data_IF_389902447824
#
_entry.id   IF_389902447824
#
_cell.length_a   1.000
_cell.length_b   1.000
_cell.length_c   1.000
_cell.angle_alpha   90.00
_cell.angle_beta   90.00
_cell.angle_gamma   90.00
#
_symmetry.space_group_name_H-M   'P 1'
#
loop_
_entity.id
_entity.type
_entity.pdbx_description
1 polymer ?
#
# COMPACT_ATOMS: atom_id res chain seq x y z
N UNK A 1 12.99 -12.59 -33.62
CA UNK A 1 14.16 -11.42 -34.69
C UNK A 1 14.57 -11.01 -33.54
N UNK A 2 15.97 -10.97 -32.51
CA UNK A 2 16.43 -9.88 -31.73
C UNK A 2 16.77 -8.46 -32.86
N UNK A 3 16.53 -7.65 -32.13
CA UNK A 3 16.98 -6.55 -32.95
C UNK A 3 18.81 -5.98 -32.97
N UNK A 4 19.05 -6.14 -34.23
CA UNK A 4 20.50 -5.84 -34.68
C UNK A 4 21.02 -5.01 -33.52
N UNK A 5 20.58 -3.98 -33.74
CA UNK A 5 20.96 -2.93 -32.72
C UNK A 5 21.84 -3.51 -31.39
N UNK A 6 21.03 -4.53 -30.48
CA UNK A 6 21.99 -4.63 -29.07
C UNK A 6 22.05 -5.83 -29.53
N UNK A 7 22.63 -6.66 -31.00
CA UNK A 7 23.41 -7.72 -30.69
C UNK A 7 24.78 -7.32 -31.27
N UNK A 8 24.88 -5.80 -32.36
CA UNK A 8 25.68 -5.27 -32.65
C UNK A 8 26.70 -4.90 -31.43
N UNK A 9 25.97 -4.45 -30.44
CA UNK A 9 26.88 -3.99 -29.27
C UNK A 9 27.49 -5.16 -28.47
N UNK A 10 27.26 -6.57 -28.42
CA UNK A 10 27.68 -7.73 -28.31
C UNK A 10 28.71 -7.72 -28.79
N UNK A 11 28.22 -8.67 -30.30
CA UNK A 11 29.12 -8.61 -31.33
C UNK A 11 30.40 -8.26 -31.52
N UNK A 12 30.34 -6.79 -31.37
CA UNK A 12 31.51 -5.53 -31.98
C UNK A 12 32.79 -5.78 -31.10
N UNK A 13 31.90 -6.07 -29.57
CA UNK A 13 32.75 -6.27 -28.44
C UNK A 13 33.75 -7.23 -28.46
N UNK A 14 33.18 -8.31 -28.76
CA UNK A 14 34.08 -9.66 -28.90
C UNK A 14 35.21 -9.67 -30.45
N UNK A 15 34.95 -8.83 -31.34
CA UNK A 15 35.40 -8.39 -32.10
C UNK A 15 36.42 -7.51 -31.95
N UNK A 16 36.70 -6.61 -31.01
CA UNK A 16 37.13 -5.59 -30.57
C UNK A 16 38.33 -6.29 -30.12
N UNK A 17 38.59 -7.41 -29.22
CA UNK A 17 39.78 -8.01 -28.30
C UNK A 17 40.59 -8.75 -29.49
N UNK A 18 39.64 -8.92 -30.79
CA UNK A 18 40.68 -9.57 -31.94
C UNK A 18 41.23 -8.46 -33.17
N UNK A 19 40.64 -7.19 -32.94
CA UNK A 19 40.97 -6.02 -34.10
C UNK A 19 42.12 -5.03 -33.57
N UNK A 20 42.46 -5.30 -32.19
CA UNK A 20 43.51 -4.43 -31.35
C UNK A 20 45.14 -4.73 -32.13
N UNK A 21 45.24 -5.62 -33.22
CA UNK A 21 46.22 -6.25 -33.80
C UNK A 21 46.22 -5.60 -35.36
N UNK A 22 45.28 -4.78 -35.67
CA UNK A 22 44.73 -4.56 -36.98
C UNK A 22 44.80 -3.09 -37.20
N UNK A 23 44.55 -2.17 -35.87
CA UNK A 23 44.42 -0.66 -36.23
C UNK A 23 44.73 0.31 -36.01
N UNK A 24 46.21 -0.15 -36.61
CA UNK A 24 47.25 0.70 -36.75
C UNK A 24 46.42 2.24 -37.88
N UNK A 25 45.57 2.09 -38.65
CA UNK A 25 45.31 3.17 -39.89
C UNK A 25 44.06 3.39 -39.82
N UNK A 26 43.05 3.17 -38.89
CA UNK A 26 41.63 3.81 -38.42
C UNK A 26 41.34 4.95 -37.37
N UNK A 27 42.93 5.18 -36.95
CA UNK A 27 42.58 5.92 -35.50
C UNK A 27 41.74 7.33 -35.61
N UNK A 28 41.63 8.00 -36.94
CA UNK A 28 40.99 9.18 -36.89
C UNK A 28 39.42 8.95 -36.95
N UNK A 29 38.81 8.14 -37.53
CA UNK A 29 37.65 7.49 -36.99
C UNK A 29 36.75 6.60 -35.93
N UNK A 30 38.27 5.82 -35.45
CA UNK A 30 37.72 4.81 -33.88
C UNK A 30 37.34 5.99 -33.04
N UNK A 31 37.80 7.03 -33.08
CA UNK A 31 37.50 7.50 -31.32
C UNK A 31 36.55 8.50 -31.73
N UNK A 32 36.01 9.15 -32.82
CA UNK A 32 34.45 9.25 -32.53
C UNK A 32 33.50 7.93 -32.57
N UNK A 33 33.74 7.10 -33.08
CA UNK A 33 32.97 5.88 -32.29
C UNK A 33 32.66 5.82 -31.64
N UNK A 34 33.95 5.42 -30.41
CA UNK A 34 34.46 4.45 -29.23
C UNK A 34 33.70 5.65 -28.37
N UNK A 35 33.42 7.57 -28.42
CA UNK A 35 33.26 7.95 -28.02
C UNK A 35 31.88 7.87 -28.02
N UNK A 36 31.06 7.90 -29.00
CA UNK A 36 29.59 7.55 -28.99
C UNK A 36 28.95 6.26 -28.49
N UNK A 37 29.75 5.00 -28.53
CA UNK A 37 29.18 4.02 -27.83
C UNK A 37 29.52 4.46 -26.36
N UNK A 38 30.46 4.97 -25.94
CA UNK A 38 30.27 5.36 -24.19
C UNK A 38 29.53 5.95 -23.73
N UNK A 39 28.84 7.06 -24.81
CA UNK A 39 27.44 8.06 -24.32
C UNK A 39 26.80 6.98 -24.52
N UNK A 40 26.21 6.49 -25.15
CA UNK A 40 25.24 5.37 -25.93
C UNK A 40 24.71 4.39 -24.39
N UNK A 41 25.94 3.86 -23.65
CA UNK A 41 26.33 2.99 -22.94
C UNK A 41 25.91 3.99 -21.26
N UNK A 42 26.24 5.20 -21.44
CA UNK A 42 25.84 6.05 -20.39
C UNK A 42 24.67 6.54 -20.24
N UNK A 43 23.68 6.97 -21.42
CA UNK A 43 22.84 6.86 -21.14
C UNK A 43 21.48 5.56 -20.83
N UNK A 44 22.24 4.43 -21.05
CA UNK A 44 21.35 3.07 -20.71
C UNK A 44 21.89 3.30 -19.43
N UNK A 45 22.84 3.09 -19.29
CA UNK A 45 23.36 2.75 -17.47
C UNK A 45 22.62 4.28 -16.64
N UNK A 46 22.26 4.96 -16.98
CA UNK A 46 21.53 6.21 -16.17
C UNK A 46 20.21 6.07 -16.31
N UNK A 47 19.37 5.35 -17.10
CA UNK A 47 18.22 4.79 -17.28
C UNK A 47 17.90 3.84 -16.33
N UNK A 48 18.96 2.80 -16.15
CA UNK A 48 18.67 1.87 -15.74
C UNK A 48 18.81 2.31 -14.08
N UNK A 49 19.70 2.81 -13.50
CA UNK A 49 19.82 3.36 -12.27
C UNK A 49 17.89 4.01 -11.99
N UNK A 50 17.70 5.05 -12.90
CA UNK A 50 16.93 5.60 -12.99
C UNK A 50 14.98 4.61 -12.33
N UNK A 51 15.51 3.38 -13.01
CA UNK A 51 14.26 2.42 -13.49
C UNK A 51 14.60 1.83 -12.02
N UNK A 52 15.62 1.28 -11.59
CA UNK A 52 16.07 0.84 -10.69
C UNK A 52 15.52 1.47 -9.28
N UNK A 53 15.69 3.02 -8.82
CA UNK A 53 15.20 3.44 -8.19
C UNK A 53 13.38 3.90 -8.07
N UNK A 54 12.72 4.10 -9.37
CA UNK A 54 11.47 4.12 -9.18
C UNK A 54 10.93 3.18 -9.12
N UNK A 55 11.56 1.53 -9.21
CA UNK A 55 11.18 0.21 -8.41
C UNK A 55 11.73 0.25 -7.22
N UNK A 56 12.27 0.98 -6.16
CA UNK A 56 12.09 0.80 -4.78
C UNK A 56 11.53 1.89 -4.16
N UNK A 57 11.31 2.71 -4.84
CA UNK A 57 9.60 3.89 -4.69
C UNK A 57 8.80 3.39 -4.94
N UNK A 58 8.27 2.81 -5.84
CA UNK A 58 6.78 1.58 -6.14
C UNK A 58 6.63 0.70 -4.91
N UNK A 59 7.76 -0.06 -4.75
CA UNK A 59 7.74 -1.14 -3.63
C UNK A 59 7.54 0.02 -2.41
N UNK A 60 8.12 1.00 -1.94
CA UNK A 60 7.95 1.34 -0.56
C UNK A 60 6.11 2.36 -0.75
N UNK A 61 5.89 2.56 -1.92
CA UNK A 61 4.26 2.62 -2.38
C UNK A 61 3.48 1.54 -2.04
N UNK A 62 3.73 0.26 -2.85
CA UNK A 62 3.10 -0.88 -2.33
C UNK A 62 3.07 -1.10 -1.49
N UNK A 63 4.24 -1.23 0.01
CA UNK A 63 4.28 -1.23 1.22
C UNK A 63 3.00 -0.30 1.88
N UNK A 64 3.13 0.74 1.74
CA UNK A 64 2.35 1.69 2.30
C UNK A 64 0.79 1.42 2.27
N UNK A 65 0.70 0.66 0.98
CA UNK A 65 -1.02 0.48 0.66
C UNK A 65 -1.44 -0.22 1.34
N UNK A 66 -0.97 -0.91 1.35
CA UNK A 66 -0.61 -2.73 2.25
C UNK A 66 -1.17 -2.22 3.84
N UNK A 67 -0.52 -1.21 4.33
CA UNK A 67 -0.05 -0.79 5.49
C UNK A 67 -1.53 0.03 5.81
N UNK A 68 -2.14 1.02 4.83
CA UNK A 68 -3.46 1.77 4.90
C UNK A 68 -4.31 0.99 4.81
N UNK A 69 -4.42 -0.02 4.29
CA UNK A 69 -5.07 -1.34 4.38
C UNK A 69 -5.40 -2.06 5.68
N UNK A 70 -5.11 -2.72 6.47
CA UNK A 70 -4.53 -2.98 7.63
C UNK A 70 -5.25 -1.58 8.28
N UNK A 71 -4.98 -0.42 8.70
CA UNK A 71 -5.44 0.36 9.64
C UNK A 71 -7.35 0.07 9.03
N UNK A 72 -7.49 0.33 7.87
CA UNK A 72 -8.59 0.58 8.02
C UNK A 72 -9.71 -0.53 8.37
N UNK A 73 -8.66 -1.57 8.01
CA UNK A 73 -9.24 -3.15 8.73
C UNK A 73 -9.29 -3.24 10.71
N UNK A 74 -8.28 -2.66 11.50
CA UNK A 74 -8.30 -2.26 12.58
C UNK A 74 -9.51 -1.35 12.89
N UNK A 75 -9.66 -0.20 12.10
CA UNK A 75 -10.64 0.75 12.70
C UNK A 75 -12.14 0.47 12.54
N UNK A 76 -12.54 -0.65 11.54
CA UNK A 76 -13.43 -1.55 11.32
C UNK A 76 -13.92 -2.38 12.02
N UNK A 77 -12.68 -3.22 12.14
CA UNK A 77 -12.78 -3.93 13.71
C UNK A 77 -13.77 -3.79 15.20
N UNK A 78 -12.96 -2.43 15.25
CA UNK A 78 -13.28 -1.89 16.46
C UNK A 78 -14.66 -1.02 16.43
N UNK A 79 -15.28 -1.06 14.87
CA UNK A 79 -16.24 -0.57 15.07
C UNK A 79 -17.61 -2.08 15.11
N UNK A 80 -16.73 -3.04 14.59
CA UNK A 80 -17.95 -4.40 14.74
C UNK A 80 -17.88 -4.43 16.15
N UNK A 81 -17.25 -4.59 17.01
CA UNK A 81 -16.55 -4.55 18.33
C UNK A 81 -17.57 -4.17 18.97
N UNK A 82 -17.64 -2.81 19.08
CA UNK A 82 -18.65 -1.80 19.54
C UNK A 82 -19.86 -1.92 19.28
N UNK A 83 -20.47 -2.47 17.56
CA UNK A 83 -21.72 -2.83 17.46
C UNK A 83 -22.02 -4.05 18.26
N UNK A 84 -20.94 -4.85 18.58
CA UNK A 84 -21.36 -6.43 19.18
C UNK A 84 -22.07 -6.12 20.62
N UNK A 85 -21.03 -5.10 21.24
CA UNK A 85 -21.17 -4.56 22.87
C UNK A 85 -22.33 -3.86 22.69
N UNK A 86 -23.19 -3.30 21.89
CA UNK A 86 -24.70 -2.72 21.78
C UNK A 86 -25.54 -3.34 21.82
N UNK A 87 -25.70 -4.66 20.62
CA UNK A 87 -26.51 -5.83 20.60
C UNK A 87 -26.27 -6.82 22.12
N UNK A 88 -25.81 -6.99 22.38
CA UNK A 88 -25.07 -7.33 23.83
C UNK A 88 -26.26 -6.66 25.12
N UNK A 89 -26.02 -5.41 25.18
CA UNK A 89 -26.76 -4.65 25.69
C UNK A 89 -27.98 -4.55 25.55
N UNK A 90 -28.16 -4.26 24.26
CA UNK A 90 -30.20 -4.52 24.10
C UNK A 90 -30.82 -5.65 24.33
N UNK A 91 -30.04 -6.85 24.19
CA UNK A 91 -30.53 -8.33 24.56
C UNK A 91 -30.55 -8.84 25.81
N UNK A 92 -29.43 -8.06 26.93
CA UNK A 92 -29.70 -7.79 28.14
C UNK A 92 -30.72 -6.90 28.56
N UNK A 93 -31.09 -5.67 28.22
CA UNK A 93 -31.67 -4.74 28.89
C UNK A 93 -33.62 -5.91 28.49
N UNK A 94 -33.44 -6.27 27.20
CA UNK A 94 -34.69 -7.19 27.08
C UNK A 94 -35.02 -8.21 27.70
N UNK A 95 -34.28 -8.59 28.43
CA UNK A 95 -34.35 -9.72 29.14
C UNK A 95 -34.74 -9.71 30.82
N UNK A 96 -34.00 -8.43 30.92
CA UNK A 96 -33.85 -8.35 32.53
C UNK A 96 -35.87 -7.46 32.77
N UNK A 97 -35.89 -7.52 31.44
CA UNK A 97 -37.28 -6.85 31.21
C UNK A 97 -38.31 -7.73 31.24
N UNK A 98 -38.29 -8.75 30.50
CA UNK A 98 -38.96 -9.88 30.42
C UNK A 98 -38.64 -10.67 31.46
N UNK A 99 -38.00 -10.96 32.45
CA UNK A 99 -37.92 -11.79 33.44
C UNK A 99 -38.39 -10.57 34.41
N UNK A 100 -38.04 -9.69 35.03
CA UNK A 100 -38.66 -8.57 36.51
C UNK A 100 -40.12 -7.70 35.94
N UNK A 101 -40.36 -8.33 34.82
CA UNK A 101 -41.70 -7.56 34.29
C UNK A 101 -41.73 -6.19 34.69
N UNK A 102 -40.32 -5.86 34.28
CA UNK A 102 -40.01 -4.18 34.66
C UNK A 102 -41.01 -3.29 33.35
N UNK A 103 -41.80 -2.32 33.07
CA UNK A 103 -42.56 -1.94 32.34
C UNK A 103 -43.83 -2.43 32.05
N UNK A 104 -44.61 -3.10 33.15
CA UNK A 104 -46.18 -3.60 32.90
C UNK A 104 -46.56 -4.63 32.00
N UNK A 105 -47.91 -4.47 31.79
CA UNK A 105 -48.48 -5.38 30.30
C UNK A 105 -47.83 -4.92 28.82
N UNK A 106 -47.03 -6.00 28.69
CA UNK A 106 -46.59 -5.72 27.17
C UNK A 106 -45.21 -4.86 27.17
N UNK A 107 -44.37 -4.68 28.56
CA UNK A 107 -42.99 -4.26 28.80
C UNK A 107 -41.96 -5.04 28.29
N UNK A 108 -41.81 -6.59 28.11
CA UNK A 108 -41.24 -7.29 27.50
C UNK A 108 -41.33 -7.65 26.07
N UNK A 109 -42.54 -7.43 25.98
CA UNK A 109 -42.67 -7.72 24.31
C UNK A 109 -42.02 -6.23 23.27
N UNK A 110 -42.23 -4.91 24.25
CA UNK A 110 -41.51 -3.85 23.46
C UNK A 110 -39.93 -3.80 23.49
N UNK A 111 -39.33 -4.44 24.69
CA UNK A 111 -38.25 -4.12 25.10
C UNK A 111 -37.70 -5.50 24.15
N UNK A 112 -37.95 -6.48 23.45
CA UNK A 112 -37.87 -7.97 22.79
C UNK A 112 -38.01 -7.14 21.18
N UNK A 113 -38.71 -6.54 21.04
CA UNK A 113 -39.53 -5.49 20.09
C UNK A 113 -37.98 -4.87 19.32
N UNK A 114 -37.70 -3.77 20.65
CA UNK A 114 -36.17 -3.12 20.67
C UNK A 114 -34.87 -4.04 19.99
N UNK A 115 -34.98 -4.71 20.99
CA UNK A 115 -33.89 -5.67 20.40
C UNK A 115 -33.89 -6.09 19.16
N UNK A 116 -34.92 -6.80 18.68
CA UNK A 116 -34.62 -7.12 17.00
C UNK A 116 -34.63 -6.08 15.95
N UNK A 117 -34.74 -5.05 16.57
CA UNK A 117 -34.24 -3.61 15.51
C UNK A 117 -32.63 -3.27 15.82
N UNK A 118 -32.40 -3.52 16.42
CA UNK A 118 -30.63 -3.62 16.90
C UNK A 118 -29.83 -4.89 16.30
N UNK A 119 -30.75 -5.85 16.60
CA UNK A 119 -30.33 -7.22 15.68
C UNK A 119 -30.04 -6.98 13.98
N UNK A 120 -31.51 -6.31 13.77
CA UNK A 120 -31.38 -6.17 12.56
C UNK A 120 -30.54 -5.15 11.78
N UNK A 121 -29.97 -4.18 12.61
CA UNK A 121 -28.98 -3.06 12.27
C UNK A 121 -27.78 -3.73 12.35
N UNK A 122 -27.58 -4.85 13.23
CA UNK A 122 -26.15 -5.17 13.36
C UNK A 122 -25.62 -6.54 12.33
N UNK A 123 -26.80 -6.61 11.94
CA UNK A 123 -26.91 -7.68 10.33
C UNK A 123 -26.70 -7.07 9.23
N UNK A 124 -26.96 -5.69 9.18
CA UNK A 124 -26.58 -4.66 8.34
C UNK A 124 -25.29 -4.68 8.30
N UNK A 125 -24.73 -4.46 9.37
CA UNK A 125 -23.61 -3.76 9.49
C UNK A 125 -22.59 -5.32 10.08
N UNK A 126 -22.38 -6.21 9.82
CA UNK A 126 -21.89 -7.75 9.89
C UNK A 126 -21.72 -7.40 8.13
N UNK A 127 -22.76 -6.96 7.39
CA UNK A 127 -22.71 -7.11 5.79
C UNK A 127 -21.78 -6.36 5.48
N UNK A 128 -21.33 -5.22 5.62
CA UNK A 128 -20.87 -3.81 5.29
C UNK A 128 -19.17 -4.20 6.19
N UNK A 129 -19.11 -4.56 7.22
CA UNK A 129 -17.70 -5.40 7.73
C UNK A 129 -17.05 -6.50 6.83
N UNK A 130 -18.23 -7.20 6.28
CA UNK A 130 -17.84 -8.48 5.09
C UNK A 130 -17.20 -7.94 4.32
N UNK A 131 -17.25 -6.98 3.72
CA UNK A 131 -17.21 -6.64 2.46
C UNK A 131 -15.80 -5.33 2.74
N UNK A 132 -15.94 -4.67 3.63
CA UNK A 132 -14.09 -4.16 3.91
C UNK A 132 -13.20 -5.29 4.00
N UNK A 133 -13.38 -6.36 4.96
CA UNK A 133 -12.28 -7.93 4.73
C UNK A 133 -12.21 -8.40 3.66
N UNK A 134 -13.06 -8.18 2.49
CA UNK A 134 -12.99 -8.79 1.36
C UNK A 134 -12.45 -7.57 0.39
N UNK A 135 -12.71 -6.12 0.68
CA UNK A 135 -11.77 -5.45 -0.25
C UNK A 135 -10.29 -5.03 0.33
N UNK A 136 -10.30 -5.63 1.04
CA UNK A 136 -8.83 -5.27 2.42
C UNK A 136 -7.89 -6.65 1.95
N UNK A 137 -8.37 -7.79 1.99
CA UNK A 137 -7.64 -9.08 1.04
C UNK A 137 -7.06 -8.84 -0.03
N UNK A 138 -7.99 -8.31 -0.97
CA UNK A 138 -7.83 -7.57 -3.03
C UNK A 138 -6.76 -6.62 -2.34
N UNK A 139 -6.90 -6.01 -1.76
CA UNK A 139 -6.15 -4.70 -1.77
C UNK A 139 -4.57 -4.74 -1.50
N UNK A 140 -4.35 -5.93 0.04
CA UNK A 140 -2.83 -6.70 0.32
C UNK A 140 -2.29 -7.05 -0.41
N UNK A 141 -3.38 -8.21 -1.42
CA UNK A 141 -3.07 -8.98 -2.06
C UNK A 141 -2.31 -8.45 -3.28
N UNK A 142 -3.03 -7.29 -4.40
CA UNK A 142 -2.18 -6.44 -5.01
C UNK A 142 -1.10 -5.72 -4.59
N UNK A 143 -0.98 -5.00 -3.59
CA UNK A 143 0.40 -4.35 -3.10
C UNK A 143 0.84 -5.56 -2.86
N UNK A 144 1.18 -6.65 -2.35
CA UNK A 144 2.47 -7.21 -2.20
C UNK A 144 2.88 -7.79 -3.36
N UNK A 145 1.75 -8.48 -4.39
CA UNK A 145 2.29 -8.70 -5.83
C UNK A 145 2.72 -7.41 -6.48
N UNK A 146 2.31 -6.34 -6.13
CA UNK A 146 2.97 -4.95 -6.92
C UNK A 146 4.81 -5.21 -6.17
N UNK A 147 4.47 -5.08 -4.59
CA UNK A 147 5.87 -4.86 -3.85
C UNK A 147 7.07 -6.29 -4.52
N UNK A 148 6.04 -7.48 -4.12
CA UNK A 148 7.47 -8.72 -4.92
C UNK A 148 7.80 -8.71 -6.35
N UNK A 149 6.61 -7.58 -7.64
CA UNK A 149 7.70 -7.36 -8.75
C UNK A 149 8.41 -5.94 -8.52
N UNK A 150 8.38 -5.46 -7.99
CA UNK A 150 9.26 -3.90 -7.65
C UNK A 150 10.38 -4.11 -7.57
N UNK A 151 10.32 -5.53 -6.28
CA UNK A 151 11.81 -5.81 -6.01
C UNK A 151 12.23 -6.82 -6.91
N UNK A 152 11.66 -7.46 -7.92
CA UNK A 152 12.49 -8.02 -8.78
C UNK A 152 13.01 -7.21 -10.09
N UNK A 153 11.92 -6.19 -10.39
CA UNK A 153 12.41 -5.25 -10.82
C UNK A 153 13.71 -4.38 -10.91
N UNK A 154 13.74 -4.44 -9.51
CA UNK A 154 15.30 -3.53 -8.71
C UNK A 154 16.10 -4.39 -8.68
N UNK A 155 15.97 -5.75 -8.62
CA UNK A 155 17.52 -6.72 -9.06
C UNK A 155 17.59 -6.48 -10.07
N UNK A 156 17.12 -7.03 -11.04
CA UNK A 156 17.23 -7.42 -12.61
C UNK A 156 17.95 -5.51 -13.09
N UNK A 157 16.91 -4.72 -12.63
CA UNK A 157 18.23 -3.34 -13.15
C UNK A 157 19.07 -3.49 -12.72
N UNK A 158 19.46 -3.46 -11.37
CA UNK A 158 21.02 -3.65 -10.28
C UNK A 158 21.82 -4.45 -11.06
N UNK A 159 21.62 -6.21 -11.64
CA UNK A 159 21.96 -6.61 -12.36
C UNK A 159 22.51 -6.08 -13.75
N UNK A 160 21.56 -6.10 -14.34
CA UNK A 160 21.97 -4.84 -15.77
C UNK A 160 23.01 -3.80 -15.47
N UNK A 161 22.98 -2.77 -14.48
CA UNK A 161 23.53 -1.37 -14.47
C UNK A 161 24.48 -1.95 -13.95
N UNK A 162 25.24 -3.22 -12.95
CA UNK A 162 26.27 -3.90 -12.57
C UNK A 162 27.23 -3.89 -13.91
N UNK A 163 26.57 -4.25 -14.85
CA UNK A 163 27.31 -4.98 -16.13
C UNK A 163 27.32 -4.16 -16.93
N UNK A 164 26.68 -3.01 -16.91
CA UNK A 164 26.82 -1.78 -17.80
C UNK A 164 27.91 -1.31 -17.50
N UNK A 165 28.06 -0.81 -15.58
CA UNK A 165 29.10 -0.33 -15.32
C UNK A 165 30.44 -1.20 -15.36
N UNK A 166 30.26 -2.50 -15.28
CA UNK A 166 31.37 -2.93 -15.14
C UNK A 166 32.58 -2.61 -16.79
N UNK A 167 31.28 -2.62 -17.74
CA UNK A 167 32.25 -1.97 -19.36
C UNK A 167 32.52 -0.52 -19.35
N UNK A 168 31.78 0.68 -18.75
CA UNK A 168 32.47 1.69 -19.06
C UNK A 168 33.38 2.25 -18.06
N UNK A 169 33.62 1.19 -17.23
CA UNK A 169 34.93 1.25 -15.76
C UNK A 169 36.27 0.43 -16.88
N UNK A 170 35.81 -0.46 -17.72
CA UNK A 170 36.86 -0.96 -18.72
C UNK A 170 37.23 0.52 -19.56
N UNK A 171 36.55 0.72 -20.41
CA UNK A 171 36.78 1.85 -21.30
C UNK A 171 37.65 3.20 -20.27
N UNK A 172 37.28 3.08 -18.73
CA UNK A 172 38.20 4.61 -18.39
C UNK A 172 39.78 3.44 -18.08
N UNK A 173 39.80 2.17 -17.96
CA UNK A 173 41.26 1.99 -17.88
C UNK A 173 42.24 1.57 -18.81
N UNK A 174 41.15 1.42 -20.25
CA UNK A 174 41.59 0.84 -21.28
C UNK A 174 42.04 1.85 -22.54
N UNK A 175 41.30 3.02 -22.51
CA UNK A 175 41.67 3.82 -23.56
C UNK A 175 42.68 4.65 -23.64
N UNK A 176 43.27 4.81 -25.02
CA UNK A 176 44.51 5.78 -25.36
C UNK A 176 43.83 7.08 -25.53
N UNK A 177 42.99 7.14 -25.37
CA UNK A 177 42.02 9.02 -25.34
C UNK A 177 41.45 9.28 -24.20
N UNK A 178 42.15 10.39 -23.65
CA UNK A 178 42.06 10.81 -22.24
C UNK A 178 40.43 11.43 -22.38
N UNK A 179 39.78 11.84 -23.47
CA UNK A 179 38.61 12.27 -23.20
C UNK A 179 37.37 11.06 -23.33
N UNK A 180 37.81 9.90 -23.83
CA UNK A 180 37.02 8.87 -23.83
C UNK A 180 36.84 8.51 -22.03
N UNK A 181 37.56 8.64 -21.49
CA UNK A 181 38.00 8.02 -20.14
C UNK A 181 37.34 8.80 -19.25
N UNK A 182 37.47 10.63 -19.63
CA UNK A 182 36.74 11.54 -18.91
C UNK A 182 35.39 11.27 -19.20
N UNK A 183 34.88 11.18 -20.03
CA UNK A 183 33.40 11.12 -20.64
C UNK A 183 32.53 9.46 -19.81
N UNK A 184 33.78 8.49 -19.75
CA UNK A 184 33.49 7.53 -18.84
C UNK A 184 33.04 7.46 -17.37
N UNK A 185 33.98 8.58 -16.95
CA UNK A 185 34.65 8.60 -15.37
C UNK A 185 33.10 9.83 -15.27
N UNK A 186 32.85 10.67 -15.89
CA UNK A 186 31.86 11.73 -15.34
C UNK A 186 30.36 10.88 -15.59
N UNK A 187 30.06 10.14 -15.96
CA UNK A 187 29.32 9.16 -16.40
C UNK A 187 28.95 8.11 -14.89
N UNK A 188 30.23 7.56 -14.48
CA UNK A 188 29.90 6.64 -13.22
C UNK A 188 29.85 7.69 -11.78
N UNK A 189 30.13 9.06 -12.29
CA UNK A 189 29.95 9.80 -11.22
C UNK A 189 28.34 10.75 -11.37
N UNK A 190 27.66 10.73 -12.23
CA UNK A 190 26.60 10.90 -12.50
C UNK A 190 25.58 9.60 -12.06
N UNK A 191 25.73 8.24 -12.50
CA UNK A 191 25.37 7.38 -12.24
C UNK A 191 25.14 6.72 -10.19
N UNK A 192 26.43 7.05 -9.92
CA UNK A 192 26.64 7.16 -8.40
C UNK A 192 26.04 8.36 -7.60
N UNK A 193 25.78 9.52 -7.62
CA UNK A 193 24.80 10.52 -7.71
C UNK A 193 23.06 10.51 -7.97
N UNK A 194 22.89 9.74 -9.21
CA UNK A 194 21.82 9.14 -8.80
C UNK A 194 21.68 8.21 -8.12
N UNK A 195 22.38 7.05 -7.63
CA UNK A 195 22.08 6.01 -6.70
C UNK A 195 21.98 6.37 -5.31
N UNK A 196 22.80 7.49 -5.23
CA UNK A 196 23.10 7.99 -3.34
C UNK A 196 21.94 9.06 -3.50
N UNK A 197 21.05 9.66 -4.11
CA UNK A 197 19.66 10.42 -3.73
C UNK A 197 18.96 9.54 -3.37
N UNK A 198 18.37 10.25 -2.21
CA UNK A 198 16.99 9.18 -1.43
C UNK A 198 16.31 10.21 -2.67
N UNK A 199 15.25 9.35 -3.34
CA UNK A 199 14.18 10.42 -4.32
C UNK A 199 13.00 9.28 -3.94
N UNK A 200 12.06 10.08 -3.76
CA UNK A 200 11.03 9.21 -4.04
C UNK A 200 9.33 9.58 -4.87
N UNK A 201 10.65 10.48 -6.33
CA UNK A 201 9.77 10.42 -7.39
C UNK A 201 9.88 9.14 -8.47
N UNK A 202 8.70 8.48 -8.52
CA UNK A 202 8.56 7.72 -9.79
C UNK A 202 8.65 8.30 -10.81
N UNK A 203 9.44 7.28 -12.23
CA UNK A 203 9.32 8.23 -13.09
C UNK A 203 8.24 7.38 -13.84
N UNK A 204 7.31 7.67 -14.84
CA UNK A 204 6.07 7.11 -15.14
C UNK A 204 6.71 5.86 -16.07
N UNK A 205 5.75 4.90 -16.49
CA UNK A 205 6.28 3.08 -16.95
C UNK A 205 6.06 3.66 -18.11
N UNK A 206 5.24 4.65 -19.32
CA UNK A 206 5.34 4.97 -20.34
C UNK A 206 6.78 5.40 -20.66
N UNK A 207 7.46 6.42 -19.81
CA UNK A 207 8.63 7.43 -19.83
C UNK A 207 9.44 6.40 -20.53
N UNK A 208 9.61 4.79 -19.85
CA UNK A 208 10.35 3.74 -20.19
C UNK A 208 10.08 3.05 -21.89
N UNK A 209 8.68 3.00 -21.85
CA UNK A 209 8.01 2.27 -22.54
C UNK A 209 8.25 3.15 -24.01
N UNK A 210 7.94 4.15 -24.11
CA UNK A 210 8.45 5.22 -25.35
C UNK A 210 9.66 5.49 -25.70
N UNK A 211 10.80 4.94 -25.03
CA UNK A 211 12.36 4.99 -25.69
C UNK A 211 12.29 3.16 -25.88
N UNK A 212 12.37 2.92 -27.27
CA UNK A 212 12.41 2.02 -28.24
C UNK A 212 13.38 1.84 -28.01
N UNK A 213 14.69 2.40 -27.77
CA UNK A 213 16.21 1.57 -27.78
C UNK A 213 16.42 1.30 -26.60
N UNK A 214 15.89 1.55 -25.53
CA UNK A 214 16.09 1.09 -23.92
C UNK A 214 15.20 -0.40 -23.84
N UNK A 215 13.96 0.02 -24.35
CA UNK A 215 13.24 -1.36 -23.88
C UNK A 215 13.35 -2.31 -24.87
N UNK A 216 14.08 -2.20 -26.01
CA UNK A 216 14.55 -3.40 -26.89
C UNK A 216 15.89 -4.24 -26.27
N UNK A 217 16.62 -3.37 -25.15
CA UNK A 217 17.94 -3.61 -25.21
C UNK A 217 17.64 -4.06 -23.56
N UNK A 218 16.36 -3.29 -23.00
CA UNK A 218 15.98 -4.38 -21.57
C UNK A 218 14.50 -4.56 -21.26
N UNK A 219 13.94 -5.38 -22.36
CA UNK A 219 12.63 -5.67 -22.03
C UNK A 219 12.20 -6.49 -21.07
N UNK A 220 12.68 -7.40 -20.66
CA UNK A 220 12.20 -7.87 -19.09
C UNK A 220 12.14 -7.26 -18.20
N UNK A 221 13.32 -6.21 -17.99
CA UNK A 221 13.07 -5.17 -17.05
C UNK A 221 12.17 -4.31 -17.05
N UNK A 222 11.70 -3.65 -18.25
CA UNK A 222 10.71 -2.38 -18.80
C UNK A 222 9.52 -3.33 -18.14
N UNK A 223 9.16 -4.48 -19.03
CA UNK A 223 8.03 -5.45 -19.03
C UNK A 223 7.40 -5.79 -17.42
N UNK A 224 8.77 -5.93 -16.57
CA UNK A 224 8.76 -6.33 -15.35
C UNK A 224 8.16 -4.58 -14.62
N UNK A 225 8.67 -3.79 -14.83
CA UNK A 225 8.20 -2.48 -14.09
C UNK A 225 6.81 -2.05 -14.40
N UNK A 226 6.21 -2.04 -15.85
CA UNK A 226 5.18 -1.92 -16.42
C UNK A 226 4.21 -2.42 -15.42
N UNK A 227 4.51 -3.91 -15.37
CA UNK A 227 3.43 -5.13 -14.75
C UNK A 227 3.24 -4.09 -12.99
N UNK A 228 4.55 -4.12 -12.51
CA UNK A 228 4.34 -3.68 -11.22
C UNK A 228 3.45 -2.16 -10.85
N UNK A 229 3.68 -1.34 -12.06
CA UNK A 229 2.48 -0.22 -12.12
C UNK A 229 1.25 -0.51 -12.61
N UNK A 230 0.99 -1.49 -13.07
CA UNK A 230 -0.33 -1.83 -13.16
C UNK A 230 -0.98 -2.75 -12.48
N UNK A 231 -0.51 -3.45 -11.51
CA UNK A 231 -0.48 -4.01 -10.14
C UNK A 231 -0.59 -2.72 -9.07
N UNK A 232 -0.25 -1.73 -8.99
CA UNK A 232 -0.11 -0.98 -8.00
C UNK A 232 -1.65 0.29 -8.40
N UNK A 233 -1.58 0.28 -9.60
CA UNK A 233 -2.90 0.78 -10.18
C UNK A 233 -4.45 -0.16 -9.45
N UNK A 234 -4.13 -0.87 -9.79
CA UNK A 234 -5.27 -2.20 -9.13
C UNK A 234 -5.21 -2.07 -7.56
N UNK A 235 -4.21 -1.92 -7.32
CA UNK A 235 -4.14 -1.65 -5.70
C UNK A 235 -4.62 -0.52 -5.08
N UNK A 236 -4.60 0.78 -5.75
CA UNK A 236 -5.04 1.96 -5.39
C UNK A 236 -6.87 1.70 -5.97
N UNK A 237 -7.20 1.50 -6.68
CA UNK A 237 -8.51 1.38 -7.22
C UNK A 237 -8.97 -0.09 -6.14
N UNK A 238 -8.79 -0.36 -5.23
CA UNK A 238 -9.19 -1.26 -4.32
C UNK A 238 -8.61 -1.06 -3.02
N UNK A 239 -7.75 0.15 -2.75
CA UNK A 239 -8.12 0.87 -1.60
C UNK A 239 -9.03 2.00 -1.52
N UNK A 240 -9.72 3.06 -2.64
CA UNK A 240 -10.50 3.98 -2.48
C UNK A 240 -11.65 2.71 -2.85
N UNK A 241 -12.17 1.78 -3.37
CA UNK A 241 -13.40 0.94 -2.68
C UNK A 241 -13.05 0.53 -1.54
N UNK A 242 -12.25 -0.01 -0.90
CA UNK A 242 -12.07 -0.10 0.55
C UNK A 242 -12.69 0.72 1.69
N UNK A 243 -11.87 2.42 1.01
CA UNK A 243 -12.75 3.36 1.96
C UNK A 243 -13.89 3.55 1.97
N UNK A 244 -14.52 3.93 0.30
CA UNK A 244 -15.79 3.73 0.56
C UNK A 244 -16.70 2.83 1.32
N UNK A 245 -16.58 1.47 1.62
CA UNK A 245 -16.69 0.52 1.94
C UNK A 245 -16.80 0.63 3.78
N UNK A 246 -15.41 1.25 4.11
CA UNK A 246 -15.20 1.92 5.49
C UNK A 246 -16.48 3.06 5.94
N UNK A 247 -16.77 3.66 4.59
CA UNK A 247 -17.31 5.03 5.44
C UNK A 247 -19.15 3.80 5.33
N UNK A 248 -19.24 3.12 4.36
CA UNK A 248 -20.43 2.31 4.63
C UNK A 248 -20.51 1.61 6.07
N UNK A 249 -19.76 1.10 6.55
CA UNK A 249 -19.56 0.51 7.50
C UNK A 249 -19.84 1.30 8.95
N UNK A 250 -19.40 2.64 8.86
CA UNK A 250 -19.69 3.69 9.28
C UNK A 250 -21.07 4.53 9.54
N UNK A 251 -21.52 3.96 8.55
CA UNK A 251 -22.98 4.55 8.29
C UNK A 251 -23.79 3.55 8.87
N UNK A 252 -23.75 2.29 8.78
CA UNK A 252 -24.20 1.22 9.22
C UNK A 252 -24.40 0.98 10.65
N UNK A 253 -22.47 1.33 11.14
CA UNK A 253 -22.55 1.62 12.70
C UNK A 253 -23.30 2.87 13.64
N UNK A 254 -23.57 3.48 13.15
CA UNK A 254 -24.41 4.86 13.49
C UNK A 254 -25.63 3.93 13.51
N UNK A 255 -26.38 3.77 12.50
CA UNK A 255 -27.91 3.05 12.63
C UNK A 255 -27.58 2.05 14.09
N UNK A 256 -26.83 0.95 14.15
CA UNK A 256 -26.55 0.41 15.55
C UNK A 256 -26.64 1.58 16.62
N UNK A 257 -26.36 2.02 16.53
CA UNK A 257 -26.46 3.10 17.64
C UNK A 257 -28.18 3.98 17.81
N UNK A 258 -28.37 4.19 16.66
CA UNK A 258 -29.43 5.34 16.63
C UNK A 258 -30.60 3.87 16.66
N UNK A 259 -30.94 2.67 16.64
CA UNK A 259 -31.70 1.29 17.08
C UNK A 259 -31.76 1.51 18.42
N UNK A 260 -30.86 1.27 18.99
CA UNK A 260 -30.45 0.72 20.50
C UNK A 260 -30.87 2.26 20.99
N UNK A 261 -30.85 3.43 20.80
CA UNK A 261 -30.96 4.33 21.27
C UNK A 261 -32.81 4.77 21.43
N UNK A 262 -33.72 4.28 20.15
CA UNK A 262 -34.70 4.39 20.05
C UNK A 262 -35.61 3.46 20.88
N UNK A 263 -34.57 2.42 21.05
CA UNK A 263 -34.97 0.81 22.12
C UNK A 263 -34.98 1.45 23.50
N UNK A 264 -34.11 2.24 23.76
CA UNK A 264 -34.17 2.44 25.20
C UNK A 264 -35.75 3.54 25.34
N UNK A 265 -35.81 4.60 24.61
CA UNK A 265 -36.92 5.39 24.52
C UNK A 265 -38.11 4.77 24.82
N UNK A 266 -38.22 3.43 23.57
CA UNK A 266 -39.74 2.99 23.70
C UNK A 266 -39.53 2.11 25.15
N UNK A 267 -38.59 1.59 25.67
CA UNK A 267 -39.15 0.82 26.97
C UNK A 267 -38.93 1.76 27.50
N UNK A 268 -38.79 3.04 27.49
CA UNK A 268 -38.99 3.98 28.70
C UNK A 268 -40.14 4.73 28.55
N UNK A 269 -40.75 4.67 27.30
CA UNK A 269 -42.12 5.63 27.35
C UNK A 269 -43.35 4.75 27.83
N UNK A 270 -43.40 3.47 28.75
CA UNK A 270 -44.04 2.67 29.14
C UNK A 270 -44.66 2.82 30.20
N UNK A 271 -44.04 3.73 31.10
CA UNK A 271 -44.53 4.49 31.97
C UNK A 271 -43.69 5.75 32.86
N UNK A 272 -45.03 7.14 32.76
CA UNK A 272 -44.54 7.93 33.08
C UNK A 272 -44.19 8.73 34.93
N UNK A 273 -44.56 7.01 35.53
CA UNK A 273 -44.44 7.37 37.31
C UNK A 273 -43.10 6.57 37.11
N UNK A 274 -42.13 5.49 36.65
CA UNK A 274 -40.98 4.83 36.79
C UNK A 274 -39.93 5.72 36.41
N UNK A 275 -39.97 6.57 35.87
CA UNK A 275 -38.57 7.63 35.53
C UNK A 275 -37.97 8.05 36.67
N UNK A 276 -38.56 8.26 37.47
CA UNK A 276 -37.88 8.91 38.93
C UNK A 276 -36.60 7.17 39.22
N UNK A 277 -37.06 6.24 39.04
CA UNK A 277 -36.19 4.99 39.56
C UNK A 277 -34.72 4.94 38.39
N UNK A 278 -35.57 4.90 36.80
CA UNK A 278 -34.27 4.73 35.94
C UNK A 278 -33.57 6.22 36.02
N UNK A 279 -34.06 6.79 36.46
CA UNK A 279 -33.11 7.97 36.61
C UNK A 279 -32.49 7.99 37.30
N UNK A 280 -32.49 7.38 38.57
CA UNK A 280 -31.09 6.82 39.61
C UNK A 280 -30.48 5.92 39.12
N UNK A 281 -30.83 5.02 38.35
CA UNK A 281 -30.45 3.89 38.23
C UNK A 281 -29.07 3.95 37.04
N UNK A 282 -29.58 4.73 35.92
CA UNK A 282 -29.06 5.69 35.09
C UNK A 282 -27.46 6.61 35.77
N UNK A 283 -28.39 7.42 36.78
CA UNK A 283 -27.16 8.30 37.14
C UNK A 283 -26.18 7.27 37.90
N UNK A 284 -26.90 6.07 38.75
CA UNK A 284 -25.97 5.35 39.60
C UNK A 284 -25.16 4.31 38.34
N UNK A 285 -25.12 3.83 37.30
CA UNK A 285 -24.52 2.88 36.48
C UNK A 285 -23.30 4.27 35.78
N UNK A 286 -23.89 5.14 35.71
CA UNK A 286 -22.49 6.10 34.76
C UNK A 286 -22.11 6.68 36.04
N UNK A 287 -22.14 6.94 37.07
CA UNK A 287 -21.05 7.45 38.60
C UNK A 287 -20.28 5.42 38.43
N UNK A 288 -20.80 4.92 38.49
CA UNK A 288 -20.24 3.27 38.52
C UNK A 288 -19.56 3.28 37.46
N UNK A 289 -19.63 3.08 36.18
CA UNK A 289 -18.61 3.22 35.06
C UNK A 289 -17.11 4.56 34.92
N UNK A 290 -18.13 5.75 35.66
CA UNK A 290 -17.00 6.47 35.64
C UNK A 290 -15.85 6.86 36.94
N UNK A 291 -16.70 5.97 37.96
CA UNK A 291 -15.37 5.35 39.08
C UNK A 291 -14.78 4.33 38.51
N UNK A 292 -15.22 3.06 38.00
CA UNK A 292 -13.84 2.23 37.41
C UNK A 292 -13.45 2.02 36.51
N UNK A 293 -13.56 3.31 35.23
CA UNK A 293 -12.40 3.56 34.53
C UNK A 293 -11.74 4.90 35.37
N UNK A 294 -11.93 5.67 36.34
CA UNK A 294 -11.30 6.41 37.25
C UNK A 294 -10.18 5.79 37.46
N UNK A 295 -10.64 4.73 38.65
CA UNK A 295 -10.01 3.83 39.53
C UNK A 295 -9.14 2.89 38.42
N UNK A 296 -9.69 2.29 37.84
CA UNK A 296 -8.50 1.26 36.74
C UNK A 296 -7.68 2.17 36.02
N UNK A 297 -7.61 3.24 35.74
CA UNK A 297 -7.11 4.10 34.99
C UNK A 297 -5.96 5.12 35.95
N UNK A 298 -6.27 5.19 36.92
CA UNK A 298 -5.03 5.69 38.02
C UNK A 298 -4.17 4.78 38.70
N UNK A 299 -4.25 3.45 38.45
CA UNK A 299 -3.23 2.15 38.82
C UNK A 299 -2.47 1.84 38.35
N UNK A 300 -2.21 2.35 36.41
CA UNK A 300 -1.56 1.61 35.57
C UNK A 300 -0.23 2.41 35.48
N UNK A 301 -0.27 3.34 35.95
CA UNK A 301 1.02 5.00 36.45
C UNK A 301 2.13 4.90 37.05
N UNK A 302 1.92 3.68 38.28
CA UNK A 302 2.49 4.22 39.18
C UNK A 302 3.39 2.92 39.43
N UNK A 303 3.75 1.47 38.67
CA UNK A 303 4.66 0.37 38.91
C UNK A 303 5.19 0.23 37.02
N UNK A 304 5.63 0.45 36.05
CA UNK A 304 6.80 -0.23 35.46
C UNK A 304 7.96 0.89 34.57
#
# INVERSE_FOLDING_TARGET
MLPVSCALTAFVFTYVSALDAMVATSQLTGGQHRREVVKSNCTKALKLAQLSKSAVALSGKASALASAANEVWTRTDAIKQSGEETLQDANDNAQIIAHHNVGGRGGGERAYAAFLRVDAAFEELRGAVKNVWLLKQKTVKHALAAEQRANVTQERAHASLSTALSHIKATTTGGADPEEGQLANNCLKEVDLLLSKNTTTVIAASEFEADKIFKNCYPEVVNAFVETDGLLNNATEAKERLDAAENEARVKAKKVRDAARDAEVLAAGGNKSSNQCNLVWRLGFMLFVVVCFTTLGLESEETA
#
